data_IF_225167338973
#
_entry.id   IF_225167338973
#
_cell.length_a   1.000
_cell.length_b   1.000
_cell.length_c   1.000
_cell.angle_alpha   90.00
_cell.angle_beta   90.00
_cell.angle_gamma   90.00
#
_symmetry.space_group_name_H-M   'P 1'
#
loop_
_entity.id
_entity.type
_entity.pdbx_description
1 polymer ?
#
# COMPACT_ATOMS: atom_id res chain seq x y z
N UNK A 1 -23.85 4.96 -6.99
CA UNK A 1 -22.85 6.14 -6.79
C UNK A 1 -21.22 5.54 -6.48
N UNK A 2 -20.28 4.77 -7.26
CA UNK A 2 -19.09 4.75 -6.80
C UNK A 2 -18.37 5.98 -6.18
N UNK A 3 -17.67 5.32 -4.75
CA UNK A 3 -17.25 6.23 -3.75
C UNK A 3 -15.37 6.24 -4.27
N UNK A 4 -14.89 7.91 -3.73
CA UNK A 4 -13.68 7.13 -4.06
C UNK A 4 -12.89 5.80 -3.85
N UNK A 5 -12.08 5.29 -4.85
CA UNK A 5 -11.61 3.86 -4.20
C UNK A 5 -10.67 3.89 -3.34
N UNK A 6 -10.30 4.39 -3.59
CA UNK A 6 -8.51 3.91 -1.98
C UNK A 6 -8.89 4.13 -0.79
N UNK A 7 -10.06 5.03 -0.51
CA UNK A 7 -10.42 5.42 1.13
C UNK A 7 -11.55 3.79 1.39
N UNK A 8 -11.86 3.62 0.15
CA UNK A 8 -13.10 2.09 0.09
C UNK A 8 -12.49 0.95 0.82
N UNK A 9 -11.16 0.89 -0.40
CA UNK A 9 -10.83 -0.42 -0.59
C UNK A 9 -10.13 -1.04 0.60
N UNK A 10 -9.09 0.04 1.48
CA UNK A 10 -8.98 0.04 3.03
C UNK A 10 -9.76 -0.50 3.76
N UNK A 11 -10.73 0.51 3.89
CA UNK A 11 -12.00 0.49 5.20
C UNK A 11 -12.38 -1.31 4.55
N UNK A 12 -12.85 -1.61 3.22
CA UNK A 12 -13.46 -3.11 3.06
C UNK A 12 -12.16 -3.85 3.54
N UNK A 13 -10.49 -3.89 3.27
CA UNK A 13 -9.74 -4.83 3.74
C UNK A 13 -10.12 -4.93 5.23
N UNK A 14 -9.68 -3.48 6.12
CA UNK A 14 -9.75 -3.75 7.87
C UNK A 14 -11.49 -4.48 7.98
N UNK A 15 -12.26 -4.17 7.40
CA UNK A 15 -13.39 -4.86 7.86
C UNK A 15 -13.43 -5.73 7.43
N UNK A 16 -12.88 -6.83 6.59
CA UNK A 16 -13.21 -7.83 6.50
C UNK A 16 -11.67 -9.06 6.93
N UNK A 17 -10.99 -8.16 7.78
CA UNK A 17 -9.83 -8.60 8.18
C UNK A 17 -8.67 -9.37 7.23
N UNK A 18 -8.68 -8.40 6.36
CA UNK A 18 -7.68 -8.92 5.12
C UNK A 18 -5.98 -8.77 5.56
N UNK A 19 -5.91 -6.96 6.23
CA UNK A 19 -4.76 -7.03 6.48
C UNK A 19 -4.07 -7.49 8.00
N UNK A 20 -5.58 -8.38 8.86
CA UNK A 20 -4.93 -8.75 9.76
C UNK A 20 -4.50 -10.16 9.26
N UNK A 21 -5.15 -11.11 8.41
CA UNK A 21 -4.57 -12.11 7.93
C UNK A 21 -3.18 -12.40 7.36
N UNK A 22 -2.81 -11.40 6.64
CA UNK A 22 -1.99 -11.09 6.04
C UNK A 22 -0.75 -10.80 7.10
N UNK A 23 -0.72 -10.37 8.50
CA UNK A 23 -0.04 -9.96 9.59
C UNK A 23 0.25 -11.21 10.01
N UNK A 24 -0.63 -12.10 10.60
CA UNK A 24 -0.52 -13.51 11.26
C UNK A 24 -0.04 -14.27 10.57
N UNK A 25 -0.33 -14.60 9.17
CA UNK A 25 0.65 -15.40 8.07
C UNK A 25 2.01 -14.93 7.96
N UNK A 26 2.70 -13.61 8.39
CA UNK A 26 4.01 -12.80 7.89
C UNK A 26 4.14 -13.17 5.94
N UNK A 27 2.96 -12.93 5.59
CA UNK A 27 2.85 -12.36 4.16
C UNK A 27 3.11 -11.15 3.80
N UNK A 28 4.59 -10.76 3.25
CA UNK A 28 4.55 -9.27 2.79
C UNK A 28 3.59 -8.98 1.43
N UNK A 29 2.71 -8.14 1.47
CA UNK A 29 1.88 -7.51 0.46
C UNK A 29 2.38 -6.11 0.52
N UNK A 30 1.93 -5.90 -0.98
CA UNK A 30 2.24 -4.51 -1.66
C UNK A 30 1.18 -4.16 -2.17
N UNK A 31 0.94 -2.59 -1.46
CA UNK A 31 -0.67 -2.07 -1.35
C UNK A 31 0.03 -0.59 -1.98
N UNK A 32 -1.67 -0.18 -2.80
CA UNK A 32 -1.69 1.19 -3.15
C UNK A 32 -1.42 2.53 -1.91
N UNK A 33 -0.92 3.81 -2.39
CA UNK A 33 -1.17 4.34 -1.66
C UNK A 33 -2.24 4.85 -0.56
N UNK A 34 -3.39 4.86 -0.97
CA UNK A 34 -4.42 4.33 0.14
C UNK A 34 -3.95 3.82 1.20
N UNK A 35 -3.36 2.53 1.20
CA UNK A 35 -3.49 1.92 2.46
C UNK A 35 -2.36 2.30 3.49
N UNK A 36 -2.41 3.83 3.81
CA UNK A 36 -1.25 4.33 4.49
C UNK A 36 -1.89 3.87 5.81
N UNK A 37 -1.02 3.28 6.53
CA UNK A 37 -1.13 2.98 8.13
C UNK A 37 -1.90 1.88 8.47
N UNK A 38 -1.74 0.87 7.08
CA UNK A 38 -2.59 -0.33 7.20
C UNK A 38 -1.57 -1.25 8.32
N UNK A 39 -0.59 -1.04 8.28
CA UNK A 39 0.69 -1.70 9.12
C UNK A 39 0.52 -3.22 8.73
N UNK A 40 1.78 -3.81 10.21
CA UNK A 40 1.85 -5.36 10.14
C UNK A 40 2.86 -5.51 8.80
N UNK A 41 2.67 -6.38 7.80
CA UNK A 41 3.27 -6.66 6.50
C UNK A 41 2.86 -5.88 4.82
N UNK A 42 1.72 -5.28 5.16
CA UNK A 42 1.61 -4.21 4.40
C UNK A 42 2.70 -3.44 3.84
N UNK A 43 2.96 -3.41 2.64
CA UNK A 43 3.91 -2.35 2.10
C UNK A 43 3.81 -1.07 0.87
N UNK A 44 3.81 0.16 1.33
CA UNK A 44 3.27 1.23 0.23
C UNK A 44 4.22 2.09 0.14
N UNK A 45 4.49 2.42 -1.18
CA UNK A 45 5.52 3.57 -1.95
C UNK A 45 5.20 4.59 -0.73
N UNK A 46 7.32 4.50 -1.18
CA UNK A 46 7.98 6.06 -0.64
C UNK A 46 7.08 7.08 -0.83
N UNK A 47 7.04 7.71 0.48
CA UNK A 47 6.03 9.01 -0.07
C UNK A 47 7.11 10.13 -0.25
N UNK A 48 6.39 11.28 -0.61
CA UNK A 48 7.40 12.49 -0.98
C UNK A 48 7.07 13.16 -2.04
N UNK A 49 7.47 14.45 -2.38
CA UNK A 49 7.58 15.31 -4.05
C UNK A 49 8.90 14.31 -4.50
N UNK A 50 8.26 14.09 -5.56
CA UNK A 50 9.52 13.07 -6.56
C UNK A 50 10.61 13.74 -6.79
N UNK A 51 10.76 14.86 -6.52
CA UNK A 51 12.24 15.49 -6.60
C UNK A 51 12.73 15.42 -5.69
N UNK A 52 11.84 15.14 -4.26
CA UNK A 52 12.77 15.14 -2.75
C UNK A 52 13.27 13.55 -2.59
N UNK A 53 12.43 12.46 -3.35
CA UNK A 53 12.62 11.43 -3.08
C UNK A 53 14.10 10.65 -3.91
N UNK A 54 15.16 9.94 -2.88
CA UNK A 54 16.00 9.67 -3.30
C UNK A 54 15.78 8.88 -4.71
N UNK A 55 17.28 8.34 -4.89
CA UNK A 55 17.49 7.35 -6.58
C UNK A 55 16.93 5.63 -6.42
N UNK A 56 17.04 5.41 -4.59
CA UNK A 56 16.41 4.17 -4.43
C UNK A 56 14.67 4.32 -4.15
N UNK A 57 14.51 5.09 -3.42
CA UNK A 57 12.90 5.26 -3.14
C UNK A 57 12.51 5.50 -4.60
N UNK A 58 13.08 6.02 -5.62
CA UNK A 58 12.28 6.25 -6.64
C UNK A 58 11.93 5.10 -7.65
N UNK A 59 13.63 4.11 -7.44
CA UNK A 59 13.38 3.07 -8.41
C UNK A 59 12.50 1.99 -7.38
N UNK A 60 12.22 1.90 -6.04
CA UNK A 60 11.31 0.94 -5.53
C UNK A 60 9.78 1.22 -6.01
N UNK A 61 9.69 2.64 -5.98
CA UNK A 61 8.15 2.96 -6.82
C UNK A 61 7.82 3.12 -7.73
N UNK A 62 8.83 2.79 -8.89
CA UNK A 62 8.81 2.58 -10.37
C UNK A 62 8.77 0.94 -10.41
N UNK A 63 9.19 0.42 -9.97
CA UNK A 63 9.02 -1.56 -9.36
C UNK A 63 7.59 -1.71 -9.28
N UNK A 64 7.08 -0.78 -7.86
CA UNK A 64 5.84 -1.20 -7.33
C UNK A 64 4.91 -0.54 -8.29
N UNK A 65 5.14 0.19 -9.50
CA UNK A 65 4.19 0.62 -10.06
C UNK A 65 4.03 -0.17 -11.50
N UNK A 66 5.07 -1.29 -11.45
CA UNK A 66 5.02 -2.04 -12.61
C UNK A 66 4.32 -3.75 -12.25
N UNK A 67 3.88 -3.54 -11.05
CA UNK A 67 3.02 -4.97 -10.58
C UNK A 67 1.95 -4.53 -10.42
N UNK A 68 1.08 -3.82 -10.71
CA UNK A 68 -0.01 -3.37 -10.77
C UNK A 68 -0.63 -3.54 -12.33
#
# INVERSE_FOLDING_TARGET
PALPGAVHDVRAAREHGIVGALAEAGIKCWADKGYRGAGGTVRIPCWGRWETLSTGQKAVNRSHAKIR
#
